data_IF_677912122645
#
_entry.id   IF_677912122645
#
_cell.length_a   1.000
_cell.length_b   1.000
_cell.length_c   1.000
_cell.angle_alpha   90.00
_cell.angle_beta   90.00
_cell.angle_gamma   90.00
#
_symmetry.space_group_name_H-M   'P 1'
#
loop_
_entity.id
_entity.type
_entity.pdbx_description
1 polymer ?
#
# COMPACT_ATOMS: atom_id res chain seq x y z
N UNK A 1 -29.67 -8.10 -28.88
CA UNK A 1 -29.57 -8.47 -27.39
C UNK A 1 -28.34 -9.33 -27.57
N UNK A 2 -26.94 -8.82 -27.51
CA UNK A 2 -25.50 -9.40 -26.82
C UNK A 2 -25.29 -10.35 -25.39
N UNK A 3 -25.39 -11.41 -25.97
CA UNK A 3 -24.87 -12.00 -24.57
C UNK A 3 -23.23 -12.32 -24.84
N UNK A 4 -22.65 -11.92 -24.13
CA UNK A 4 -21.39 -11.96 -23.83
C UNK A 4 -20.79 -13.19 -23.23
N UNK A 5 -20.54 -14.27 -23.91
CA UNK A 5 -20.35 -15.86 -23.33
C UNK A 5 -19.06 -15.45 -22.60
N UNK A 6 -18.81 -15.73 -21.12
CA UNK A 6 -17.89 -15.80 -19.91
C UNK A 6 -16.84 -17.37 -20.66
N UNK A 7 -15.77 -16.66 -20.97
CA UNK A 7 -14.79 -17.85 -21.33
C UNK A 7 -14.09 -18.28 -19.75
N UNK A 8 -14.50 -19.40 -19.02
CA UNK A 8 -13.65 -19.51 -17.50
C UNK A 8 -12.93 -20.63 -18.42
N UNK A 9 -11.65 -20.11 -19.30
CA UNK A 9 -10.97 -21.29 -19.64
C UNK A 9 -10.02 -21.84 -18.37
N UNK A 10 -9.63 -22.88 -17.93
CA UNK A 10 -8.58 -22.86 -16.69
C UNK A 10 -7.46 -22.73 -17.60
N UNK A 11 -7.02 -21.89 -16.54
CA UNK A 11 -5.71 -20.89 -17.42
C UNK A 11 -4.49 -22.25 -16.38
N UNK A 12 -4.25 -22.97 -17.42
CA UNK A 12 -3.07 -23.84 -17.08
C UNK A 12 -1.88 -23.17 -16.03
N UNK A 13 -1.20 -23.94 -15.29
CA UNK A 13 -0.15 -23.63 -13.95
C UNK A 13 1.26 -24.08 -15.01
N UNK A 14 1.39 -23.06 -15.89
CA UNK A 14 2.78 -23.43 -16.60
C UNK A 14 4.05 -23.16 -15.66
N UNK A 15 4.99 -23.98 -15.03
CA UNK A 15 6.26 -23.61 -14.78
C UNK A 15 6.99 -22.66 -15.95
N UNK A 16 7.64 -21.63 -15.38
CA UNK A 16 8.57 -20.58 -16.31
C UNK A 16 9.78 -20.73 -15.31
N UNK A 17 10.67 -20.65 -16.06
CA UNK A 17 11.94 -19.93 -15.44
C UNK A 17 12.24 -18.60 -14.62
N UNK A 18 13.06 -18.43 -13.72
CA UNK A 18 13.21 -17.41 -12.94
C UNK A 18 13.56 -16.14 -14.26
N UNK A 19 14.34 -16.21 -14.75
CA UNK A 19 14.71 -15.23 -15.95
C UNK A 19 13.60 -14.63 -16.69
N UNK A 20 12.52 -15.45 -16.51
CA UNK A 20 11.24 -15.41 -17.72
C UNK A 20 10.39 -14.69 -16.42
N UNK A 21 10.46 -15.42 -15.47
CA UNK A 21 9.44 -14.24 -14.70
C UNK A 21 9.61 -12.88 -14.41
N UNK A 22 11.15 -12.75 -14.01
CA UNK A 22 11.52 -11.50 -13.99
C UNK A 22 11.99 -10.46 -15.19
N UNK A 23 11.77 -11.36 -16.67
CA UNK A 23 11.70 -10.45 -17.66
C UNK A 23 10.09 -10.15 -18.37
N UNK A 24 9.01 -10.97 -17.55
CA UNK A 24 7.59 -10.57 -17.03
C UNK A 24 6.87 -9.35 -16.78
N UNK A 25 7.74 -9.48 -15.34
CA UNK A 25 7.55 -8.83 -14.42
C UNK A 25 8.21 -7.33 -14.64
N UNK A 26 8.98 -6.96 -15.34
CA UNK A 26 9.61 -5.65 -16.18
C UNK A 26 8.75 -5.52 -17.24
N UNK A 27 8.80 -6.14 -18.12
CA UNK A 27 7.82 -5.60 -19.44
C UNK A 27 6.17 -5.55 -18.69
N UNK A 28 5.38 -5.95 -17.56
CA UNK A 28 4.24 -5.63 -17.09
C UNK A 28 4.85 -4.02 -16.27
N UNK A 29 5.43 -3.54 -15.74
CA UNK A 29 5.92 -2.41 -15.56
C UNK A 29 6.19 -1.20 -15.94
N UNK A 30 6.71 -1.51 -18.08
CA UNK A 30 6.92 -0.58 -18.55
C UNK A 30 6.14 -0.60 -19.29
N UNK A 31 5.05 -1.87 -19.46
CA UNK A 31 3.49 -1.65 -20.25
C UNK A 31 3.06 -0.81 -19.55
N UNK A 32 2.68 0.05 -18.53
CA UNK A 32 1.43 0.49 -18.17
C UNK A 32 0.48 -0.13 -17.97
N UNK A 33 -0.10 -1.35 -18.41
CA UNK A 33 -0.94 -1.63 -18.13
C UNK A 33 -1.39 -2.15 -16.56
N UNK A 34 -2.57 -2.41 -16.50
CA UNK A 34 -2.78 -2.87 -14.70
C UNK A 34 -2.27 -4.54 -14.53
N UNK A 35 -2.25 -5.04 -13.55
CA UNK A 35 -1.86 -6.31 -13.57
C UNK A 35 -2.33 -7.18 -14.33
N UNK A 36 -4.26 -7.03 -14.30
CA UNK A 36 -5.55 -7.66 -14.94
C UNK A 36 -5.64 -7.82 -16.05
N UNK A 37 -5.26 -6.70 -16.73
CA UNK A 37 -5.19 -6.73 -18.01
C UNK A 37 -3.62 -7.36 -18.62
N UNK A 38 -2.66 -7.08 -17.68
CA UNK A 38 -1.43 -7.85 -18.90
C UNK A 38 -2.24 -9.29 -18.52
N UNK A 39 -2.27 -9.87 -17.53
CA UNK A 39 -2.83 -11.47 -16.89
C UNK A 39 -3.25 -11.95 -17.95
N UNK A 40 -4.79 -11.06 -18.69
CA UNK A 40 -5.60 -11.51 -19.21
C UNK A 40 -4.50 -11.59 -20.98
N UNK A 41 -3.83 -10.62 -21.28
CA UNK A 41 -2.94 -10.55 -22.28
C UNK A 41 -2.20 -11.80 -22.49
N UNK A 42 -1.44 -11.83 -21.54
CA UNK A 42 -0.37 -12.78 -21.49
C UNK A 42 -0.68 -14.62 -20.96
N UNK A 43 -1.83 -14.34 -20.90
CA UNK A 43 -2.55 -15.93 -20.55
C UNK A 43 -2.28 -16.13 -19.00
N UNK A 44 -1.62 -15.19 -18.06
CA UNK A 44 -1.62 -15.68 -17.16
C UNK A 44 -2.30 -15.44 -15.78
N UNK A 45 -2.02 -16.39 -14.34
CA UNK A 45 -2.79 -16.67 -13.40
C UNK A 45 -2.76 -15.64 -12.69
N UNK A 46 -3.31 -14.10 -12.34
CA UNK A 46 -3.47 -13.16 -11.56
C UNK A 46 -2.75 -13.61 -10.13
N UNK A 47 -3.04 -14.52 -9.68
CA UNK A 47 -2.74 -15.38 -8.14
C UNK A 47 -0.88 -15.70 -8.69
N UNK A 48 -0.71 -16.06 -9.52
CA UNK A 48 0.74 -16.73 -10.04
C UNK A 48 1.38 -15.69 -10.46
N UNK A 49 1.21 -14.43 -10.51
CA UNK A 49 1.77 -13.02 -10.94
C UNK A 49 1.97 -12.27 -9.65
N UNK A 50 1.25 -12.36 -8.89
CA UNK A 50 1.62 -11.67 -7.28
C UNK A 50 2.31 -12.74 -6.64
N UNK A 51 2.13 -13.75 -6.59
CA UNK A 51 3.16 -14.64 -6.07
C UNK A 51 4.77 -14.27 -6.63
N UNK A 52 4.64 -14.11 -7.76
CA UNK A 52 6.18 -14.12 -8.48
C UNK A 52 6.49 -12.43 -8.20
N UNK A 53 5.59 -11.74 -7.85
CA UNK A 53 5.44 -10.51 -7.62
C UNK A 53 5.86 -9.96 -6.01
N UNK A 54 5.46 -10.50 -4.97
CA UNK A 54 6.17 -10.99 -3.76
C UNK A 54 7.61 -11.50 -3.54
N UNK A 55 7.73 -12.87 -4.36
CA UNK A 55 8.87 -13.41 -4.29
C UNK A 55 10.23 -12.50 -4.74
N UNK A 56 9.64 -11.92 -6.34
CA UNK A 56 11.26 -11.09 -6.76
C UNK A 56 11.29 -9.92 -6.33
N UNK A 57 9.93 -9.06 -5.86
CA UNK A 57 10.69 -7.64 -4.89
C UNK A 57 11.32 -7.73 -3.82
N UNK A 58 11.12 -8.77 -2.66
CA UNK A 58 11.64 -8.80 -1.39
C UNK A 58 12.86 -9.33 -1.99
N UNK A 59 13.50 -10.36 -3.44
CA UNK A 59 14.68 -10.47 -3.46
C UNK A 59 15.88 -9.34 -3.56
N UNK A 60 14.97 -7.88 -3.70
CA UNK A 60 16.20 -6.93 -4.24
C UNK A 60 16.29 -5.42 -3.11
N UNK A 61 15.42 -6.26 -1.91
CA UNK A 61 15.44 -5.65 -0.58
C UNK A 61 16.02 -6.95 0.34
N UNK A 62 17.75 -6.38 0.25
CA UNK A 62 18.68 -6.92 1.38
C UNK A 62 17.78 -6.50 2.79
N UNK A 63 16.78 -7.38 3.05
CA UNK A 63 16.67 -7.11 4.32
C UNK A 63 17.57 -7.50 5.19
N UNK A 64 18.18 -7.06 6.11
CA UNK A 64 19.54 -7.05 6.99
C UNK A 64 18.94 -7.88 8.06
N UNK A 65 19.29 -9.18 7.68
CA UNK A 65 18.94 -10.50 8.61
C UNK A 65 19.12 -10.55 10.32
N UNK A 66 19.65 -9.19 10.81
CA UNK A 66 19.68 -9.10 11.81
C UNK A 66 19.04 -7.93 12.91
N UNK A 67 18.00 -7.36 11.98
CA UNK A 67 17.46 -6.36 12.66
C UNK A 67 15.14 -7.05 12.60
N UNK A 68 14.99 -7.03 13.86
CA UNK A 68 13.77 -7.00 14.02
C UNK A 68 12.43 -6.76 13.00
N UNK A 69 12.02 -7.90 12.38
CA UNK A 69 11.01 -7.69 11.44
C UNK A 69 10.13 -6.64 12.14
N UNK A 70 10.05 -5.65 12.23
CA UNK A 70 8.25 -4.80 12.01
C UNK A 70 7.88 -5.23 11.72
N UNK A 71 6.47 -5.54 11.66
CA UNK A 71 5.08 -5.91 11.44
C UNK A 71 4.71 -4.75 10.63
N UNK A 72 4.20 -4.60 9.75
CA UNK A 72 4.10 -3.59 8.73
C UNK A 72 2.37 -3.71 9.48
N UNK A 73 2.41 -1.90 9.29
CA UNK A 73 1.00 -1.42 10.25
C UNK A 73 1.48 0.29 10.24
N UNK A 74 2.64 0.42 11.04
CA UNK A 74 2.79 1.59 12.23
C UNK A 74 4.23 2.14 11.91
N UNK A 75 3.82 3.89 11.33
CA UNK A 75 5.54 4.31 11.07
C UNK A 75 5.56 5.02 12.99
N UNK A 76 6.84 4.50 13.56
CA UNK A 76 6.92 5.03 14.97
C UNK A 76 7.13 6.68 14.71
N UNK A 77 5.81 7.26 15.11
CA UNK A 77 6.25 9.11 14.77
C UNK A 77 6.54 9.52 16.30
N UNK A 78 8.19 9.89 16.24
CA UNK A 78 8.68 10.65 17.43
C UNK A 78 7.87 11.68 17.66
N UNK A 79 7.34 11.77 19.19
CA UNK A 79 6.27 12.92 19.29
C UNK A 79 7.22 14.02 19.82
N UNK A 80 7.85 15.39 19.44
CA UNK A 80 8.29 16.27 19.62
C UNK A 80 7.51 17.14 20.78
N UNK A 81 7.10 17.48 21.64
CA UNK A 81 6.51 18.42 22.19
C UNK A 81 6.42 19.46 21.73
N UNK A 82 5.85 20.31 21.33
CA UNK A 82 5.41 21.40 20.81
C UNK A 82 4.85 21.97 21.84
N UNK A 83 5.49 22.87 22.44
CA UNK A 83 4.47 23.46 23.46
C UNK A 83 3.60 24.75 23.12
N UNK A 84 2.55 24.18 22.08
CA UNK A 84 1.58 25.45 21.45
C UNK A 84 0.71 25.81 22.54
N UNK A 85 0.92 27.00 23.12
CA UNK A 85 -0.14 27.56 23.93
C UNK A 85 -1.21 28.25 23.28
N UNK A 86 -2.23 27.72 23.30
CA UNK A 86 -3.44 28.11 24.11
C UNK A 86 -4.71 28.68 23.45
N UNK A 87 -4.55 27.82 22.06
CA UNK A 87 -5.94 28.24 21.07
C UNK A 87 -6.37 26.89 20.83
N UNK A 88 -7.56 26.60 20.71
CA UNK A 88 -7.81 25.52 19.85
C UNK A 88 -7.54 25.32 18.39
N UNK A 89 -6.91 24.79 18.28
CA UNK A 89 -5.83 24.23 17.16
C UNK A 89 -6.28 23.73 16.07
N UNK A 90 -6.76 24.07 14.80
CA UNK A 90 -6.79 23.19 13.36
C UNK A 90 -5.94 22.32 13.32
N UNK A 91 -6.56 20.82 13.90
CA UNK A 91 -5.02 19.69 13.50
C UNK A 91 -4.93 20.01 12.24
N UNK A 92 -6.56 19.25 11.28
CA UNK A 92 -6.62 18.79 10.34
C UNK A 92 -7.76 19.13 9.77
N UNK A 93 -7.96 19.02 8.11
CA UNK A 93 -9.10 19.26 7.31
C UNK A 93 -9.22 18.88 6.38
N UNK A 94 -10.24 17.90 5.78
CA UNK A 94 -10.84 17.39 4.66
C UNK A 94 -12.00 17.07 4.68
N UNK A 95 -12.64 18.08 3.31
CA UNK A 95 -13.84 18.22 3.07
C UNK A 95 -14.25 19.11 4.42
N UNK A 96 -15.92 18.78 4.48
CA UNK A 96 -16.66 19.34 5.59
C UNK A 96 -15.51 18.93 6.97
N UNK A 97 -14.73 18.34 7.11
CA UNK A 97 -14.63 17.06 8.40
C UNK A 97 -13.37 18.25 9.37
N UNK A 98 -13.71 18.55 10.26
CA UNK A 98 -12.65 19.54 10.91
C UNK A 98 -12.13 18.81 12.40
N UNK A 99 -10.80 18.71 12.27
CA UNK A 99 -10.42 17.94 13.49
C UNK A 99 -9.60 18.64 14.52
N UNK A 100 -9.75 19.21 15.90
CA UNK A 100 -9.59 19.87 16.56
C UNK A 100 -8.40 18.84 17.40
N UNK A 101 -7.45 19.62 18.11
CA UNK A 101 -7.13 19.46 19.26
C UNK A 101 -7.70 19.54 20.62
N UNK A 102 -7.61 18.38 21.27
CA UNK A 102 -7.65 18.58 22.71
C UNK A 102 -6.96 19.58 23.54
N UNK A 103 -7.77 20.28 24.31
CA UNK A 103 -7.44 21.52 25.15
C UNK A 103 -7.20 20.43 26.58
N UNK A 104 -6.10 21.18 27.57
CA UNK A 104 -6.07 20.71 28.73
C UNK A 104 -6.88 21.48 29.53
N UNK A 105 -7.56 21.00 30.65
CA UNK A 105 -8.47 21.61 31.69
C UNK A 105 -7.74 22.80 32.16
N UNK A 106 -6.63 22.93 32.59
CA UNK A 106 -5.67 24.11 32.91
C UNK A 106 -5.95 25.17 32.07
N UNK A 107 -6.15 24.99 31.04
CA UNK A 107 -6.21 26.09 30.15
C UNK A 107 -7.33 26.62 29.87
N UNK A 108 -8.81 25.72 30.14
CA UNK A 108 -9.76 26.13 30.41
C UNK A 108 -10.16 26.78 31.38
N UNK A 109 -9.51 26.57 32.66
CA UNK A 109 -9.82 27.15 33.92
C UNK A 109 -9.19 28.57 33.96
N UNK A 110 -7.81 28.93 33.09
CA UNK A 110 -7.42 29.69 33.11
C UNK A 110 -8.23 31.13 31.99
N UNK A 111 -8.89 30.84 31.30
CA UNK A 111 -9.94 31.68 30.77
C UNK A 111 -11.18 32.05 30.84
N UNK A 112 -11.56 31.14 32.30
CA UNK A 112 -12.53 31.68 33.25
C UNK A 112 -12.56 32.50 34.27
N UNK A 113 -11.25 32.16 34.72
CA UNK A 113 -10.77 33.35 36.39
C UNK A 113 -10.13 34.57 35.68
#
# INVERSE_FOLDING_TARGET
MEQIQQMAGSKSIVRRSEEEIQRLLNEQEQSGLTVKEYCEMYDLVEQTFYGWLKRYRSKGAEEPKDLPVAPGGFASIEIVPTLIHGHPQLFAEVGNIKLYKEVSAEYLKALVS
#
